data_IF_902696016023
#
_entry.id   IF_902696016023
#
_cell.length_a   1.000
_cell.length_b   1.000
_cell.length_c   1.000
_cell.angle_alpha   90.00
_cell.angle_beta   90.00
_cell.angle_gamma   90.00
#
_symmetry.space_group_name_H-M   'P 1'
#
loop_
_entity.id
_entity.type
_entity.pdbx_description
1 polymer ?
#
# COMPACT_ATOMS: atom_id res chain seq x y z
N UNK A 1 -5.46 -3.09 11.93
CA UNK A 1 -5.16 -2.39 10.60
C UNK A 1 -4.40 -3.39 9.82
N UNK A 2 -2.37 -3.47 10.37
CA UNK A 2 -2.05 -4.35 9.41
C UNK A 2 -2.40 -6.03 9.34
N UNK A 3 -2.86 -6.29 10.31
CA UNK A 3 -3.47 -8.40 10.06
C UNK A 3 -4.17 -8.47 9.24
N UNK A 4 -5.46 -7.30 8.73
CA UNK A 4 -6.56 -7.26 8.40
C UNK A 4 -5.51 -7.37 6.07
N UNK A 5 -4.78 -6.27 6.76
CA UNK A 5 -3.75 -6.00 5.37
C UNK A 5 -3.24 -7.38 4.64
N UNK A 6 -2.40 -7.91 5.75
CA UNK A 6 -2.11 -9.28 5.36
C UNK A 6 -3.36 -10.44 5.23
N UNK A 7 -4.44 -10.89 5.69
CA UNK A 7 -5.36 -11.40 4.77
C UNK A 7 -5.88 -10.99 3.56
N UNK A 8 -6.33 -9.55 3.22
CA UNK A 8 -6.33 -8.67 1.86
C UNK A 8 -5.36 -9.90 0.76
N UNK A 9 -4.36 -9.35 1.34
CA UNK A 9 -2.81 -9.59 0.37
C UNK A 9 -3.02 -11.16 0.02
N UNK A 10 -3.53 -11.92 0.96
CA UNK A 10 -4.08 -13.46 0.35
C UNK A 10 -4.60 -13.39 -0.30
N UNK A 11 -5.69 -12.74 -0.48
CA UNK A 11 -6.80 -12.22 -1.75
C UNK A 11 -6.74 -11.64 -3.16
N UNK A 12 -5.74 -10.96 -2.64
CA UNK A 12 -4.95 -10.33 -3.78
C UNK A 12 -3.79 -11.36 -4.48
N UNK A 13 -3.07 -12.41 -4.11
CA UNK A 13 -2.81 -13.48 -4.29
C UNK A 13 -3.23 -14.50 -5.26
N UNK A 14 -4.85 -14.91 -4.41
CA UNK A 14 -5.77 -15.56 -5.08
C UNK A 14 -6.08 -15.01 -6.11
N UNK A 15 -6.67 -14.08 -6.23
CA UNK A 15 -7.22 -13.35 -7.52
C UNK A 15 -5.89 -13.18 -8.46
N UNK A 16 -5.11 -12.53 -8.18
CA UNK A 16 -3.92 -12.64 -9.59
C UNK A 16 -3.54 -13.78 -9.63
N UNK A 17 -3.31 -15.05 -9.54
CA UNK A 17 -3.15 -16.48 -9.80
C UNK A 17 -4.28 -16.95 -10.88
N UNK A 18 -5.67 -16.62 -10.44
CA UNK A 18 -6.66 -17.33 -11.11
C UNK A 18 -7.31 -16.18 -12.11
N UNK A 19 -6.82 -15.32 -12.53
CA UNK A 19 -6.98 -14.58 -13.69
C UNK A 19 -7.10 -14.94 -15.19
N UNK A 20 -6.41 -16.04 -15.05
CA UNK A 20 -5.84 -17.26 -16.26
C UNK A 20 -6.95 -18.07 -16.65
N UNK A 21 -7.59 -18.64 -15.04
CA UNK A 21 -8.08 -19.98 -14.84
C UNK A 21 -10.06 -19.97 -15.27
N UNK A 22 -10.49 -20.38 -16.13
CA UNK A 22 -11.36 -19.78 -16.96
C UNK A 22 -12.75 -20.03 -15.96
N UNK A 23 -13.88 -19.11 -16.55
CA UNK A 23 -15.28 -18.78 -16.02
C UNK A 23 -15.87 -20.44 -15.53
N UNK A 24 -15.55 -19.85 -13.90
CA UNK A 24 -16.21 -20.91 -13.39
C UNK A 24 -16.12 -21.63 -11.20
N UNK A 25 -14.55 -20.76 -11.04
CA UNK A 25 -14.10 -20.80 -9.88
C UNK A 25 -14.55 -19.60 -9.48
N UNK A 26 -15.25 -19.84 -8.05
CA UNK A 26 -15.19 -18.76 -7.44
C UNK A 26 -14.24 -18.23 -6.30
N UNK A 27 -13.31 -17.62 -6.74
CA UNK A 27 -12.04 -17.34 -5.73
C UNK A 27 -12.06 -16.09 -5.31
N UNK A 28 -12.04 -15.43 -4.20
CA UNK A 28 -12.35 -14.31 -3.36
C UNK A 28 -11.00 -13.55 -3.99
N UNK A 29 -11.66 -12.29 -4.65
CA UNK A 29 -11.53 -11.53 -5.01
C UNK A 29 -11.76 -9.53 -4.20
N UNK A 30 -10.44 -9.01 -4.77
CA UNK A 30 -11.18 -7.48 -3.84
C UNK A 30 -11.81 -6.90 -4.31
N UNK A 31 -13.02 -6.74 -3.24
CA UNK A 31 -14.03 -5.45 -3.48
C UNK A 31 -13.71 -4.31 -3.14
N UNK A 32 -14.90 -2.84 -3.25
CA UNK A 32 -14.68 -1.70 -3.25
C UNK A 32 -14.41 -1.75 -1.79
N UNK A 33 -15.24 -2.39 -1.00
CA UNK A 33 -14.98 -1.92 0.86
C UNK A 33 -13.42 -2.24 1.36
N UNK A 34 -12.35 -3.22 0.60
CA UNK A 34 -11.33 -3.16 0.73
C UNK A 34 -10.33 -2.06 1.06
N UNK A 35 -10.90 -1.13 -0.58
CA UNK A 35 -10.30 0.03 -1.09
C UNK A 35 -10.87 1.14 0.18
N UNK A 36 -11.83 1.12 0.33
CA UNK A 36 -12.53 2.19 1.07
C UNK A 36 -12.05 1.80 2.74
N UNK A 37 -11.80 0.69 3.42
CA UNK A 37 -11.24 0.26 4.18
C UNK A 37 -9.46 0.79 4.34
N UNK A 38 -8.81 1.10 3.32
CA UNK A 38 -7.65 1.97 3.43
C UNK A 38 -7.75 3.39 3.07
N UNK A 39 -8.69 3.38 2.72
CA UNK A 39 -8.71 5.00 2.42
C UNK A 39 -9.26 5.46 3.87
N UNK A 40 -10.20 5.12 4.52
CA UNK A 40 -10.47 4.96 6.04
C UNK A 40 -9.23 5.27 6.77
N UNK A 41 -8.49 4.10 6.27
CA UNK A 41 -7.33 4.22 7.26
C UNK A 41 -6.16 5.40 6.82
N UNK A 42 -6.05 5.76 6.02
CA UNK A 42 -5.20 6.76 5.82
C UNK A 42 -5.65 8.09 6.63
N UNK A 43 -7.00 8.07 6.35
CA UNK A 43 -7.73 9.21 7.37
C UNK A 43 -7.82 9.19 8.38
N UNK A 44 -7.53 8.03 9.33
CA UNK A 44 -7.48 8.20 10.71
C UNK A 44 -5.75 7.99 10.97
N UNK A 45 -5.12 8.02 10.52
CA UNK A 45 -3.71 8.60 10.76
C UNK A 45 -3.33 10.07 10.21
N UNK A 46 -4.24 10.95 10.75
CA UNK A 46 -4.01 12.37 10.13
C UNK A 46 -2.51 12.52 10.76
N UNK A 47 -1.71 13.19 9.89
CA UNK A 47 -0.16 13.47 10.12
C UNK A 47 -0.40 14.84 9.48
N UNK A 48 -1.39 15.69 9.38
CA UNK A 48 -1.53 17.17 8.66
C UNK A 48 -0.22 17.17 7.16
N UNK A 49 -0.47 18.65 7.09
CA UNK A 49 0.22 18.96 5.80
C UNK A 49 1.70 19.02 5.64
N UNK A 50 2.33 17.79 4.52
CA UNK A 50 3.07 17.28 4.16
C UNK A 50 3.51 18.23 3.42
N UNK A 51 5.22 18.92 3.39
CA UNK A 51 5.30 19.80 2.58
C UNK A 51 6.50 19.14 1.71
N UNK A 52 7.27 18.62 2.51
CA UNK A 52 8.75 18.09 2.30
C UNK A 52 8.82 16.16 2.01
N UNK A 53 9.70 15.56 0.95
CA UNK A 53 9.88 14.37 1.31
C UNK A 53 10.35 14.16 2.44
N UNK A 54 9.76 12.99 2.89
CA UNK A 54 10.53 12.20 4.46
C UNK A 54 11.48 11.57 3.49
N UNK A 55 12.22 11.10 4.42
CA UNK A 55 13.48 10.20 4.67
C UNK A 55 13.13 8.87 5.28
N UNK A 56 13.13 7.51 4.62
CA UNK A 56 13.03 6.81 5.77
C UNK A 56 13.67 6.06 6.50
N UNK A 57 14.25 7.25 7.94
CA UNK A 57 15.34 7.00 8.49
C UNK A 57 14.92 6.83 9.96
N UNK A 58 15.18 6.82 10.97
CA UNK A 58 14.27 6.75 12.24
C UNK A 58 14.14 5.02 12.99
N UNK A 59 12.78 4.78 13.74
CA UNK A 59 12.85 3.62 14.58
C UNK A 59 12.46 2.48 13.67
N UNK A 60 12.95 1.24 13.83
CA UNK A 60 12.24 0.07 13.53
C UNK A 60 11.08 -0.41 12.96
N UNK A 61 10.31 0.13 13.58
CA UNK A 61 8.81 0.38 13.23
C UNK A 61 8.14 1.42 11.87
N UNK A 62 8.97 2.24 12.27
CA UNK A 62 8.96 3.27 10.91
C UNK A 62 9.33 2.98 9.44
N UNK A 63 10.60 2.16 9.56
CA UNK A 63 11.47 1.98 8.48
C UNK A 63 11.09 0.16 8.08
N UNK A 64 10.47 -0.39 8.83
CA UNK A 64 9.84 -1.62 8.32
C UNK A 64 8.88 -1.46 7.62
N UNK A 65 7.36 -0.30 8.47
CA UNK A 65 6.59 0.67 7.53
C UNK A 65 6.72 0.73 5.86
N UNK A 66 8.00 1.64 5.56
CA UNK A 66 8.52 2.07 4.52
C UNK A 66 8.98 1.14 4.01
N UNK A 67 9.74 0.04 4.10
CA UNK A 67 10.07 -1.19 3.66
C UNK A 67 8.88 -1.91 2.79
N UNK A 68 7.83 -2.01 4.28
CA UNK A 68 6.92 -2.56 3.40
C UNK A 68 5.94 -2.03 1.88
N UNK A 69 6.06 -0.40 2.21
CA UNK A 69 5.73 0.25 1.05
C UNK A 69 6.53 0.32 0.12
N UNK A 70 7.71 0.22 -0.25
CA UNK A 70 8.51 0.03 -1.51
C UNK A 70 8.10 -1.42 -2.10
N UNK A 71 7.96 -2.38 -0.96
CA UNK A 71 7.62 -3.79 -1.67
C UNK A 71 6.08 -3.78 -2.47
N UNK A 72 5.43 -3.39 -1.30
CA UNK A 72 3.44 -2.91 -2.41
C UNK A 72 4.14 -1.81 -3.87
N UNK A 73 4.90 -0.77 -3.69
CA UNK A 73 5.15 -0.43 -5.05
C UNK A 73 5.30 -1.60 -6.16
N UNK A 74 6.20 -2.15 -5.79
CA UNK A 74 6.98 -2.98 -6.87
C UNK A 74 6.25 -4.23 -6.71
N UNK A 75 5.09 -4.75 -5.87
CA UNK A 75 4.13 -5.08 -6.61
C UNK A 75 3.05 -4.73 -7.46
N UNK A 76 2.45 -3.60 -7.22
CA UNK A 76 1.96 -2.81 -7.85
C UNK A 76 2.31 -2.55 -9.48
N UNK A 77 3.75 -2.00 -9.39
CA UNK A 77 3.96 -2.35 -10.65
C UNK A 77 4.15 -3.37 -11.76
N UNK A 78 4.08 -4.53 -11.21
CA UNK A 78 4.09 -5.83 -11.72
C UNK A 78 2.59 -6.02 -11.94
N UNK A 79 1.48 -5.41 -11.26
CA UNK A 79 0.38 -5.80 -11.53
C UNK A 79 -0.15 -5.23 -12.47
N UNK A 80 0.04 -3.65 -12.43
CA UNK A 80 0.05 -2.54 -13.20
C UNK A 80 0.78 -3.27 -15.15
N UNK A 81 1.90 -4.12 -14.83
CA UNK A 81 2.35 -4.65 -15.99
C UNK A 81 1.38 -5.75 -16.81
N UNK A 82 1.08 -6.23 -15.70
CA UNK A 82 0.08 -7.58 -15.72
C UNK A 82 -1.33 -7.05 -16.39
N UNK A 83 -2.17 -6.03 -16.10
CA UNK A 83 -2.83 -5.60 -16.71
C UNK A 83 -2.86 -5.03 -17.69
N UNK A 84 -1.49 -5.11 -18.85
CA UNK A 84 -1.50 -4.61 -20.15
C UNK A 84 -1.70 -5.94 -20.93
N UNK A 85 -1.46 -7.03 -20.41
CA UNK A 85 -1.66 -8.46 -21.08
C UNK A 85 -2.94 -9.28 -20.76
N UNK A 86 -3.31 -8.86 -19.88
CA UNK A 86 -4.92 -9.19 -19.38
C UNK A 86 -5.86 -8.38 -18.82
N UNK A 87 -7.13 -8.90 -18.44
CA UNK A 87 -8.02 -7.62 -18.08
C UNK A 87 -7.74 -8.29 -16.57
N UNK A 88 -7.63 -7.43 -15.67
CA UNK A 88 -8.09 -7.07 -14.36
C UNK A 88 -8.72 -6.56 -13.55
N UNK A 89 -9.29 -7.03 -12.39
CA UNK A 89 -10.17 -6.04 -11.77
C UNK A 89 -9.58 -4.54 -11.51
N UNK A 90 -10.28 -3.57 -11.60
CA UNK A 90 -9.73 -2.17 -11.52
C UNK A 90 -9.75 -1.74 -9.75
N UNK A 91 -10.30 -3.07 -8.55
CA UNK A 91 -10.39 -2.50 -7.31
C UNK A 91 -9.09 -3.19 -6.73
N UNK A 92 -8.77 -4.27 -7.41
CA UNK A 92 -7.35 -4.44 -7.11
C UNK A 92 -6.25 -3.67 -7.28
N UNK A 93 -6.08 -3.19 -8.44
CA UNK A 93 -5.40 -2.18 -8.76
C UNK A 93 -5.06 -1.24 -7.86
N UNK A 94 -6.59 -0.45 -7.91
CA UNK A 94 -6.75 0.62 -6.28
C UNK A 94 -6.22 0.66 -5.27
N UNK A 95 -6.71 -1.04 -4.88
CA UNK A 95 -6.15 -1.48 -3.43
C UNK A 95 -4.28 -1.39 -3.25
N UNK A 96 -4.00 -1.86 -4.11
CA UNK A 96 -2.50 -1.94 -4.33
C UNK A 96 -1.57 -0.01 -4.23
N UNK A 97 -2.78 0.64 -5.12
CA UNK A 97 -2.00 2.18 -4.90
C UNK A 97 -2.30 2.35 -3.85
N UNK A 98 -3.71 2.09 -3.23
CA UNK A 98 -3.95 2.58 -1.58
C UNK A 98 -3.33 2.10 -0.60
N UNK A 99 -2.67 0.57 -0.51
CA UNK A 99 -2.24 0.02 0.19
C UNK A 99 -0.13 0.93 0.65
N UNK A 100 0.35 1.51 -0.40
CA UNK A 100 1.11 2.13 -0.55
C UNK A 100 1.52 3.39 -0.02
N UNK A 101 0.09 4.10 0.04
CA UNK A 101 -0.43 5.81 0.59
C UNK A 101 -0.67 5.15 2.22
N UNK A 102 -1.23 3.94 2.41
CA UNK A 102 -1.09 3.79 3.82
C UNK A 102 -0.34 3.43 4.67
N UNK A 103 0.59 2.47 4.41
CA UNK A 103 1.70 2.80 4.90
C UNK A 103 2.40 3.59 4.94
N UNK A 104 2.74 4.09 3.82
CA UNK A 104 3.49 6.01 3.94
C UNK A 104 2.81 6.78 4.65
N UNK A 105 1.74 6.81 5.14
CA UNK A 105 0.70 8.07 5.75
C UNK A 105 1.20 6.90 7.76
N UNK A 106 1.24 5.78 7.88
CA UNK A 106 1.70 4.91 8.74
C UNK A 106 2.99 5.62 9.14
N UNK A 107 4.16 5.18 8.11
CA UNK A 107 5.13 5.49 8.70
C UNK A 107 5.53 7.02 8.97
N UNK A 108 5.42 8.17 8.26
CA UNK A 108 4.79 9.53 9.06
C UNK A 108 4.35 9.97 10.03
N UNK A 109 3.25 8.87 10.40
CA UNK A 109 2.40 9.11 11.56
C UNK A 109 3.15 8.49 12.77
N UNK A 110 4.04 7.53 12.86
CA UNK A 110 5.02 7.22 13.64
C UNK A 110 5.90 7.95 14.33
N UNK A 111 7.04 8.50 12.59
CA UNK A 111 8.13 9.45 13.01
C UNK A 111 7.54 10.71 13.85
N UNK A 112 6.21 10.98 13.70
CA UNK A 112 5.76 12.30 14.46
C UNK A 112 5.38 11.61 15.87
N UNK A 113 4.70 10.55 16.15
CA UNK A 113 4.95 10.24 17.24
C UNK A 113 6.07 9.61 18.28
N UNK A 114 6.96 9.48 18.07
CA UNK A 114 7.98 9.31 18.11
C UNK A 114 8.76 10.63 18.66
N UNK A 115 7.98 11.89 17.88
CA UNK A 115 9.36 12.83 18.10
C UNK A 115 10.44 13.21 17.44
N UNK A 116 10.50 12.40 16.21
CA UNK A 116 12.13 11.68 15.68
C UNK A 116 12.09 13.41 14.85
N UNK A 117 13.62 13.34 14.67
CA UNK A 117 14.07 14.14 13.64
C UNK A 117 13.81 13.85 12.23
N UNK A 118 12.77 14.87 11.69
CA UNK A 118 12.02 14.35 10.02
C UNK A 118 13.56 14.86 9.33
N UNK A 119 14.18 13.92 8.45
CA UNK A 119 15.46 14.08 7.81
C UNK A 119 14.46 14.44 6.39
N UNK A 120 15.20 15.50 5.80
CA UNK A 120 14.76 15.70 3.99
C UNK A 120 15.65 15.35 3.10
N UNK A 121 15.65 14.46 1.61
CA UNK A 121 16.72 14.70 0.84
C UNK A 121 16.96 15.87 0.02
N UNK A 122 18.16 15.96 0.32
CA UNK A 122 18.84 17.08 -0.07
C UNK A 122 19.27 17.33 -1.49
N UNK A 123 18.63 17.81 -2.40
CA UNK A 123 18.69 18.28 -3.66
C UNK A 123 19.43 18.99 -4.10
N UNK A 124 20.75 18.47 -5.24
CA UNK A 124 21.49 19.60 -5.53
C UNK A 124 20.65 20.58 -6.64
N UNK A 125 20.88 22.21 -6.57
CA UNK A 125 20.62 22.63 -7.36
C UNK A 125 21.12 22.88 -8.76
#
# INVERSE_FOLDING_TARGET
>A
ALLKIQDDLFTVGAELAMARAGEGKKVPQIVPEHVARLEAGIDTFDVGRITEFILPRGSEGLVRLHWARTVARRAERRIVSLSRREPLNPDLLRYMNRLSSLLYQMAVWCQKKERAKTEHPSYRK
#
